data_IF_727593823904
#
_entry.id   IF_727593823904
#
_cell.length_a   1.000
_cell.length_b   1.000
_cell.length_c   1.000
_cell.angle_alpha   90.00
_cell.angle_beta   90.00
_cell.angle_gamma   90.00
#
_symmetry.space_group_name_H-M   'P 1'
#
loop_
_entity.id
_entity.type
_entity.pdbx_description
1 polymer ?
#
# COMPACT_ATOMS: atom_id res chain seq x y z
N UNK A 1 -8.20 -4.95 6.30
CA UNK A 1 -7.20 -4.81 6.42
C UNK A 1 -5.76 -6.28 6.10
N UNK A 2 -4.73 -5.88 5.55
CA UNK A 2 -4.11 -6.75 4.70
C UNK A 2 -3.26 -7.53 5.71
N UNK A 3 -2.62 -8.53 5.60
CA UNK A 3 -1.80 -9.53 6.29
C UNK A 3 -0.15 -9.52 5.45
N UNK A 4 1.01 -9.07 5.54
CA UNK A 4 1.91 -8.47 4.40
C UNK A 4 1.85 -10.03 3.57
N UNK A 5 1.51 -10.66 4.15
CA UNK A 5 1.90 -12.90 3.14
C UNK A 5 0.39 -12.79 2.53
N UNK A 6 -0.56 -11.83 2.52
CA UNK A 6 -1.60 -11.88 1.87
C UNK A 6 -1.41 -12.23 -0.27
N UNK A 7 -2.29 -12.55 -0.63
CA UNK A 7 -1.70 -13.19 -1.66
C UNK A 7 -2.32 -11.39 -2.38
N UNK A 8 -1.80 -11.16 -3.62
CA UNK A 8 -2.03 -10.04 -4.49
C UNK A 8 -3.29 -10.14 -4.75
N UNK A 9 -4.09 -11.40 -5.73
CA UNK A 9 -5.13 -11.73 -6.13
C UNK A 9 -6.61 -10.90 -5.30
N UNK A 10 -5.74 -11.37 -3.70
CA UNK A 10 -6.73 -11.13 -2.64
C UNK A 10 -7.32 -10.00 -2.40
N UNK A 11 -5.44 -9.03 -2.20
CA UNK A 11 -5.57 -7.33 -2.12
C UNK A 11 -6.32 -6.80 -2.81
N UNK A 12 -6.12 -7.05 -4.17
CA UNK A 12 -6.72 -6.69 -5.44
C UNK A 12 -8.72 -6.48 -5.60
N UNK A 13 -8.82 -8.08 -5.25
CA UNK A 13 -9.99 -8.47 -4.92
C UNK A 13 -10.90 -7.17 -3.98
N UNK A 14 -9.98 -7.02 -2.56
CA UNK A 14 -10.65 -6.51 -2.04
C UNK A 14 -10.60 -4.85 -2.09
N UNK A 15 -10.04 -4.28 -2.76
CA UNK A 15 -9.80 -2.94 -2.96
C UNK A 15 -11.04 -2.73 -4.03
N UNK A 16 -11.63 -4.13 -4.81
CA UNK A 16 -12.68 -4.11 -5.60
C UNK A 16 -14.24 -3.78 -4.64
N UNK A 17 -14.02 -5.21 -3.55
CA UNK A 17 -15.67 -5.17 -2.54
C UNK A 17 -15.43 -4.30 -1.70
N UNK A 18 -14.59 -3.57 -1.15
CA UNK A 18 -14.45 -2.20 -0.39
C UNK A 18 -14.95 -1.13 -1.46
N UNK A 19 -14.74 -0.62 -2.15
CA UNK A 19 -14.30 0.57 -2.83
C UNK A 19 -13.42 1.47 -2.65
N UNK A 20 -12.35 1.13 -2.08
CA UNK A 20 -11.27 1.63 -1.27
C UNK A 20 -10.34 1.82 -2.40
N UNK A 21 -8.94 3.14 -2.33
CA UNK A 21 -8.13 3.38 -2.78
C UNK A 21 -7.17 2.59 -2.13
N UNK A 22 -6.98 2.52 -0.98
CA UNK A 22 -6.18 1.84 -0.38
C UNK A 22 -6.43 0.95 0.86
N UNK A 23 -5.40 -0.18 1.03
CA UNK A 23 -5.56 -1.32 2.17
C UNK A 23 -4.77 -0.91 3.56
N UNK A 24 -4.82 -0.64 4.86
CA UNK A 24 -3.72 -0.77 5.23
C UNK A 24 -3.15 -2.35 5.09
N UNK A 25 -1.59 -2.48 5.58
CA UNK A 25 -1.36 -3.84 5.55
C UNK A 25 -0.79 -3.77 7.38
N UNK A 26 -1.32 -4.93 7.97
CA UNK A 26 -1.04 -4.52 9.90
C UNK A 26 -0.03 -5.79 10.07
N UNK A 27 0.80 -6.12 11.16
CA UNK A 27 1.64 -7.33 11.57
C UNK A 27 0.10 -7.74 12.45
N UNK A 28 0.59 -9.43 12.99
CA UNK A 28 -0.11 -9.62 14.04
C UNK A 28 -0.93 -9.12 14.88
N UNK A 29 -0.27 -7.75 15.67
CA UNK A 29 -0.77 -7.30 16.53
C UNK A 29 -1.14 -6.10 16.11
N UNK A 30 -1.58 -6.12 14.70
CA UNK A 30 -2.53 -5.00 13.95
C UNK A 30 -1.93 -3.25 14.26
N UNK A 31 -0.53 -3.78 14.31
CA UNK A 31 0.32 -2.78 14.22
C UNK A 31 0.55 -2.26 12.72
N UNK A 32 0.36 -0.95 11.97
CA UNK A 32 0.59 -0.96 10.84
C UNK A 32 1.76 -0.86 10.31
N UNK A 33 2.06 -1.46 9.13
CA UNK A 33 3.50 -2.06 8.70
C UNK A 33 3.49 -0.73 6.87
N UNK A 34 2.67 -1.37 6.24
CA UNK A 34 2.89 -0.26 5.45
C UNK A 34 1.51 -0.14 4.78
N UNK A 35 1.02 0.56 3.52
CA UNK A 35 -0.03 0.62 2.95
C UNK A 35 0.18 -0.17 1.48
N UNK A 36 -0.99 -1.00 1.03
CA UNK A 36 -1.58 -1.20 -0.68
C UNK A 36 -2.24 -0.54 -1.26
N UNK A 37 -2.08 0.35 -2.38
CA UNK A 37 -2.73 1.24 -3.26
C UNK A 37 -3.28 0.75 -4.65
N UNK A 38 -4.23 1.71 -5.37
CA UNK A 38 -4.19 1.64 -6.91
C UNK A 38 -2.84 2.30 -6.98
N UNK A 39 -1.98 3.47 -6.39
CA UNK A 39 -0.85 3.62 -7.27
C UNK A 39 0.00 2.13 -7.31
N UNK A 40 0.17 1.44 -6.17
CA UNK A 40 1.12 0.39 -6.39
C UNK A 40 1.12 -0.32 -7.31
N UNK A 41 -0.63 -0.90 -7.90
CA UNK A 41 -1.31 -1.49 -9.45
C UNK A 41 -0.19 -0.68 -10.49
N UNK A 42 -0.33 0.54 -10.75
CA UNK A 42 0.36 1.14 -11.55
C UNK A 42 2.00 1.09 -11.70
N UNK A 43 2.33 0.80 -10.57
CA UNK A 43 4.22 0.41 -10.36
C UNK A 43 4.43 -0.74 -11.46
N UNK A 44 3.65 -1.56 -10.47
CA UNK A 44 3.26 -3.18 -11.28
C UNK A 44 3.66 -3.00 -12.89
N UNK A 45 2.66 -2.34 -13.59
CA UNK A 45 2.60 -1.97 -14.77
C UNK A 45 4.05 -1.49 -15.52
N UNK A 46 4.50 -0.81 -14.64
CA UNK A 46 5.93 -0.37 -15.15
C UNK A 46 7.15 -1.36 -15.90
N UNK A 47 7.86 -1.37 -16.90
CA UNK A 47 8.59 -2.40 -17.09
C UNK A 47 7.64 -3.89 -17.42
N UNK A 48 6.49 -3.43 -17.48
CA UNK A 48 5.73 -4.96 -17.64
C UNK A 48 5.86 -5.94 -16.71
N UNK A 49 6.24 -5.67 -15.43
CA UNK A 49 6.14 -6.46 -14.28
C UNK A 49 5.20 -7.71 -13.92
N UNK A 50 4.06 -6.78 -13.98
CA UNK A 50 2.90 -7.23 -14.25
C UNK A 50 2.63 -8.92 -15.26
N UNK A 51 3.14 -8.86 -16.14
CA UNK A 51 3.24 -10.03 -17.20
C UNK A 51 3.79 -11.18 -16.73
N UNK A 52 4.56 -10.99 -15.34
CA UNK A 52 5.19 -12.36 -14.81
C UNK A 52 4.87 -12.37 -13.60
N UNK A 53 3.64 -12.40 -12.97
CA UNK A 53 3.10 -12.17 -11.79
C UNK A 53 2.18 -13.25 -11.72
N UNK A 54 1.97 -14.29 -10.73
CA UNK A 54 0.63 -15.20 -10.52
C UNK A 54 0.06 -14.30 -9.42
N UNK A 55 -1.00 -14.31 -9.48
CA UNK A 55 -2.13 -12.95 -8.30
C UNK A 55 -2.26 -14.26 -7.38
N UNK A 56 -1.71 -15.38 -7.05
CA UNK A 56 -2.45 -16.47 -6.05
C UNK A 56 -0.89 -16.50 -5.12
N UNK A 57 0.18 -16.58 -6.03
CA UNK A 57 1.66 -17.14 -5.28
C UNK A 57 2.16 -15.52 -4.49
N UNK A 58 2.14 -14.76 -5.80
CA UNK A 58 2.87 -13.54 -5.08
C UNK A 58 2.23 -12.61 -3.80
N UNK A 59 2.78 -12.58 -2.96
CA UNK A 59 2.52 -11.70 -1.30
C UNK A 59 2.49 -10.71 -1.96
N UNK A 60 1.79 -9.39 -1.00
CA UNK A 60 1.67 -7.88 -1.45
C UNK A 60 2.74 -7.27 -0.70
N UNK A 61 3.67 -8.19 -0.28
CA UNK A 61 4.89 -7.94 0.29
C UNK A 61 6.14 -7.34 -0.94
N UNK A 62 5.94 -8.53 -1.70
CA UNK A 62 6.27 -8.97 -2.90
C UNK A 62 6.30 -7.96 -3.82
N UNK A 63 4.95 -7.83 -4.11
CA UNK A 63 4.60 -6.60 -5.32
C UNK A 63 4.94 -5.34 -4.65
N UNK A 64 5.47 -4.65 -3.28
CA UNK A 64 4.86 -3.80 -3.51
C UNK A 64 6.65 -3.38 -3.36
N UNK A 65 7.61 -4.35 -2.84
CA UNK A 65 9.33 -4.78 -3.62
C UNK A 65 9.62 -4.38 -4.95
N UNK A 66 9.15 -4.76 -5.94
CA UNK A 66 8.88 -4.52 -6.86
C UNK A 66 8.19 -3.19 -7.89
N UNK A 67 7.25 -2.52 -6.95
CA UNK A 67 7.11 -1.22 -7.62
C UNK A 67 8.10 -0.10 -6.86
N UNK A 68 8.64 -0.52 -5.62
CA UNK A 68 9.83 0.70 -5.35
C UNK A 68 11.15 0.93 -5.89
N UNK A 69 11.00 2.07 -6.62
CA UNK A 69 12.35 2.67 -7.20
C UNK A 69 13.03 3.19 -6.28
N UNK A 70 14.32 3.10 -6.26
CA UNK A 70 15.44 3.39 -5.42
C UNK A 70 15.35 4.55 -5.22
N UNK A 71 14.24 5.81 -4.96
CA UNK A 71 14.11 6.94 -4.69
C UNK A 71 13.46 6.88 -3.22
N UNK A 72 12.26 6.16 -3.38
CA UNK A 72 11.28 6.18 -1.68
C UNK A 72 11.97 5.33 -0.95
N UNK A 73 13.44 5.52 -0.70
CA UNK A 73 13.76 4.36 0.77
C UNK A 73 13.87 5.30 1.80
N UNK A 74 13.42 6.48 1.26
CA UNK A 74 13.48 7.97 2.86
C UNK A 74 12.36 8.09 3.45
N UNK A 75 11.26 7.76 2.65
CA UNK A 75 9.86 8.47 3.16
C UNK A 75 9.14 7.81 3.00
N UNK A 76 8.04 8.12 4.59
CA UNK A 76 6.92 7.05 5.13
C UNK A 76 5.97 6.99 4.29
N UNK A 77 5.93 5.91 3.26
CA UNK A 77 4.35 6.03 2.21
C UNK A 77 3.26 6.00 2.29
N UNK A 78 3.25 6.15 3.48
CA UNK A 78 2.22 6.82 4.64
C UNK A 78 2.16 8.18 5.60
N UNK A 79 0.74 8.74 5.10
CA UNK A 79 0.57 9.96 6.19
C UNK A 79 -0.16 9.02 7.06
N UNK A 80 0.05 9.33 8.66
CA UNK A 80 -0.42 9.28 9.95
C UNK A 80 -0.51 10.17 10.50
N UNK A 81 -1.79 10.60 11.20
CA UNK A 81 -2.52 10.81 12.21
C UNK A 81 -2.94 10.43 13.46
N UNK A 82 -3.36 11.15 14.65
CA UNK A 82 -4.01 11.01 15.74
C UNK A 82 -5.83 11.60 15.90
N UNK A 83 -6.68 10.92 16.19
CA UNK A 83 -7.75 12.03 16.89
C UNK A 83 -7.61 12.99 17.44
N UNK A 84 -6.70 13.23 18.30
CA UNK A 84 -6.08 14.35 18.57
C UNK A 84 -5.90 15.41 17.76
N UNK A 85 -5.54 15.17 16.67
CA UNK A 85 -4.79 16.44 15.55
C UNK A 85 -5.87 17.14 15.53
N UNK A 86 -5.94 18.20 15.41
CA UNK A 86 -6.35 19.28 14.57
C UNK A 86 -6.51 19.16 12.99
N UNK A 87 -7.57 19.29 12.31
CA UNK A 87 -7.92 19.72 10.69
C UNK A 87 -6.70 20.12 10.43
N UNK A 88 -6.21 21.56 10.92
CA UNK A 88 -5.00 22.23 10.27
C UNK A 88 -3.64 21.58 9.77
N UNK A 89 -3.56 20.70 11.21
CA UNK A 89 -2.42 19.84 11.59
C UNK A 89 -1.95 18.74 10.33
N UNK A 90 -3.44 18.23 9.84
CA UNK A 90 -3.80 16.98 9.24
C UNK A 90 -3.45 17.53 8.15
N UNK A 91 -4.19 18.71 7.27
CA UNK A 91 -3.89 19.63 6.22
C UNK A 91 -2.29 19.91 5.75
N UNK A 92 -1.51 19.98 6.59
CA UNK A 92 -0.36 20.74 6.65
C UNK A 92 0.18 19.63 6.20
N UNK A 93 0.17 18.58 6.60
CA UNK A 93 0.83 17.26 6.52
C UNK A 93 0.54 16.83 5.34
N UNK A 94 -0.81 16.58 4.63
CA UNK A 94 -1.05 16.15 3.63
C UNK A 94 -0.68 17.07 2.25
N UNK A 95 -0.04 18.52 2.79
CA UNK A 95 0.29 19.62 1.83
C UNK A 95 1.43 19.61 0.76
N UNK A 96 2.51 18.58 1.81
CA UNK A 96 3.98 18.18 1.49
C UNK A 96 4.03 16.76 1.20
N UNK A 97 4.15 16.46 -0.15
CA UNK A 97 4.17 15.08 -0.70
C UNK A 97 5.54 14.72 -0.18
#
# INVERSE_FOLDING_TARGET
MLRPNATLGAALSLLIQAEVSSIPIVDKNDSLLDIYSRSDITALAKDKAYAQIHLDEMSVHQALQLGQDANFFNGQRCQMCLGSDTLHKVMERLANP
#
